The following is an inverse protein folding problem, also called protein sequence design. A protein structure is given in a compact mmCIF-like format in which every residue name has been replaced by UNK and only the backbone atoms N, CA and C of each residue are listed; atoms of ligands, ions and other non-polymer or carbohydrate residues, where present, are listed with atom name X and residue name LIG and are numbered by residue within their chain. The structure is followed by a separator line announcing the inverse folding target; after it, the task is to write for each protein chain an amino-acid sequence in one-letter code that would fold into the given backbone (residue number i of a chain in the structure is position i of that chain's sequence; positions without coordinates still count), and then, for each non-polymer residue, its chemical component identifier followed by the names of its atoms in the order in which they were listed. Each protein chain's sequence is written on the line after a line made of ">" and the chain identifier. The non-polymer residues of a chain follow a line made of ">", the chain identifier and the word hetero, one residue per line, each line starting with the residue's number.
data_IF_797890323013
#
_entry.id   IF_797890323013
#
_cell.length_a   1.000
_cell.length_b   1.000
_cell.length_c   1.000
_cell.angle_alpha   90.00
_cell.angle_beta   90.00
_cell.angle_gamma   90.00
#
_symmetry.space_group_name_H-M   'P 1'
#
loop_
_entity.id
_entity.type
_entity.pdbx_description
1 polymer ?
#
# COMPACT_ATOMS: atom_id res chain seq x y z
N UNK A 1 6.91 -18.77 -7.24
CA UNK A 1 6.16 -18.13 -6.21
C UNK A 1 4.94 -17.24 -6.55
N UNK A 2 5.43 -16.28 -7.90
CA UNK A 2 4.30 -15.88 -8.49
C UNK A 2 2.92 -16.59 -8.40
N UNK A 3 2.77 -17.90 -9.33
CA UNK A 3 1.57 -18.23 -9.18
C UNK A 3 1.09 -18.82 -7.61
N UNK A 4 1.74 -19.02 -6.68
CA UNK A 4 1.09 -19.46 -5.04
C UNK A 4 1.02 -17.87 -4.73
N UNK A 5 0.99 -16.78 -4.93
CA UNK A 5 0.92 -15.20 -4.26
C UNK A 5 -0.42 -14.61 -5.18
N UNK A 6 -0.43 -15.26 -6.28
CA UNK A 6 -1.89 -15.26 -8.00
C UNK A 6 -2.24 -16.09 -7.45
N UNK A 7 -2.34 -17.69 -7.11
CA UNK A 7 -3.34 -18.70 -7.05
C UNK A 7 -4.90 -18.02 -7.01
N UNK A 8 -5.19 -17.39 -5.91
CA UNK A 8 -6.50 -17.21 -5.71
C UNK A 8 -6.78 -15.68 -5.90
N UNK A 9 -6.40 -15.03 -7.13
CA UNK A 9 -6.40 -13.42 -7.47
C UNK A 9 -7.10 -13.64 -8.82
N UNK A 10 -8.49 -13.30 -8.91
CA UNK A 10 -9.87 -12.62 -9.90
C UNK A 10 -9.56 -11.83 -10.81
N UNK A 11 -8.17 -10.99 -10.90
CA UNK A 11 -7.19 -10.48 -11.47
C UNK A 11 -6.53 -10.60 -12.27
N UNK A 12 -5.77 -11.50 -11.83
CA UNK A 12 -3.76 -11.84 -12.35
C UNK A 12 -4.45 -13.37 -12.86
N UNK A 13 -3.83 -13.41 -14.17
CA UNK A 13 -3.21 -15.02 -14.10
C UNK A 13 -2.53 -14.90 -14.45
N UNK A 14 -1.34 -16.05 -13.77
CA UNK A 14 -0.20 -16.69 -14.15
C UNK A 14 0.03 -18.04 -14.99
N UNK A 15 0.83 -18.59 -16.05
CA UNK A 15 0.38 -19.64 -16.39
C UNK A 15 0.73 -20.80 -15.79
N UNK A 16 -0.27 -21.66 -15.67
CA UNK A 16 0.29 -23.19 -15.21
C UNK A 16 1.57 -23.68 -15.87
N UNK A 17 2.52 -24.21 -15.29
CA UNK A 17 4.02 -24.77 -15.94
C UNK A 17 3.59 -26.83 -16.27
N UNK A 18 3.77 -27.44 -17.33
CA UNK A 18 3.74 -28.59 -17.50
C UNK A 18 5.45 -28.80 -16.87
N UNK A 19 5.61 -29.16 -16.05
CA UNK A 19 6.94 -29.92 -15.34
C UNK A 19 7.32 -31.14 -16.03
N UNK A 20 6.55 -31.74 -16.73
CA UNK A 20 6.55 -33.04 -16.82
C UNK A 20 7.04 -32.81 -18.40
N UNK A 21 6.61 -31.67 -19.16
CA UNK A 21 7.05 -31.74 -20.81
C UNK A 21 8.40 -30.11 -20.68
N UNK A 22 8.61 -29.65 -19.19
CA UNK A 22 9.56 -28.60 -19.15
C UNK A 22 11.18 -29.29 -18.88
N UNK A 23 12.40 -29.15 -19.33
CA UNK A 23 13.29 -29.41 -19.32
C UNK A 23 14.56 -27.95 -19.10
N UNK A 24 15.82 -28.17 -18.97
CA UNK A 24 16.85 -27.31 -18.83
C UNK A 24 17.06 -26.06 -20.28
N UNK A 25 16.68 -26.91 -21.40
CA UNK A 25 15.95 -25.74 -22.65
C UNK A 25 15.13 -25.50 -22.95
N UNK A 26 13.89 -25.99 -22.51
CA UNK A 26 12.53 -26.15 -22.78
C UNK A 26 11.78 -25.97 -21.63
N UNK A 27 10.73 -24.76 -22.03
CA UNK A 27 9.66 -24.57 -20.88
C UNK A 27 8.31 -24.54 -21.91
N UNK A 28 7.67 -26.07 -21.12
CA UNK A 28 6.24 -25.94 -21.54
C UNK A 28 5.23 -25.10 -20.46
N UNK A 29 4.68 -24.28 -21.08
CA UNK A 29 3.13 -23.72 -19.85
C UNK A 29 2.49 -23.92 -20.53
N UNK A 30 1.17 -23.76 -19.95
CA UNK A 30 -0.11 -22.97 -20.14
C UNK A 30 -0.12 -21.49 -21.82
N UNK A 31 -0.86 -21.96 -22.89
CA UNK A 31 -0.98 -21.38 -23.57
C UNK A 31 -2.47 -19.86 -23.05
N UNK A 32 -1.81 -18.45 -23.04
CA UNK A 32 -2.32 -17.49 -22.85
C UNK A 32 -2.90 -16.80 -24.08
N UNK A 33 -4.08 -16.77 -24.76
CA UNK A 33 -4.88 -15.95 -25.33
C UNK A 33 -5.65 -14.63 -24.68
N UNK A 34 -4.41 -13.80 -25.03
CA UNK A 34 -4.85 -12.36 -24.44
C UNK A 34 -3.95 -11.43 -25.61
N UNK A 35 -4.18 -10.20 -25.39
CA UNK A 35 -3.96 -9.15 -26.48
C UNK A 35 -2.79 -8.74 -25.80
N UNK A 36 -1.38 -8.65 -26.73
CA UNK A 36 0.05 -8.31 -25.75
C UNK A 36 -0.20 -6.81 -25.73
N UNK A 37 0.46 -6.20 -24.26
CA UNK A 37 0.78 -4.71 -23.92
C UNK A 37 0.92 -4.12 -25.13
N UNK A 38 1.77 -4.79 -26.30
CA UNK A 38 2.54 -4.03 -27.37
C UNK A 38 1.91 -3.34 -28.31
N UNK A 39 0.50 -3.75 -28.30
CA UNK A 39 -0.35 -3.49 -28.95
C UNK A 39 -2.00 -2.68 -28.78
N UNK A 40 -1.21 -1.55 -27.79
CA UNK A 40 -2.65 -0.57 -27.58
C UNK A 40 -3.75 -0.38 -28.26
N UNK A 41 -3.71 -0.40 -29.67
CA UNK A 41 -4.56 -0.16 -30.22
C UNK A 41 -5.31 -1.42 -30.26
N UNK A 42 -5.32 -2.79 -30.60
CA UNK A 42 -5.80 -3.87 -30.16
C UNK A 42 -6.72 -3.76 -28.97
N UNK A 43 -5.85 -3.52 -27.90
CA UNK A 43 -6.94 -3.15 -26.30
C UNK A 43 -7.54 -2.19 -26.58
N UNK A 44 -7.42 -1.09 -26.98
CA UNK A 44 -8.60 -0.21 -27.16
C UNK A 44 -9.66 -0.90 -28.30
N UNK A 45 -9.42 -1.02 -29.14
CA UNK A 45 -10.22 -1.98 -30.26
C UNK A 45 -10.84 -3.09 -29.33
N UNK A 46 -10.82 -3.77 -28.02
CA UNK A 46 -10.87 -5.37 -27.55
C UNK A 46 -12.77 -4.95 -26.91
N UNK A 47 -13.12 -3.93 -26.86
CA UNK A 47 -13.87 -3.63 -26.10
C UNK A 47 -14.09 -3.64 -24.67
N UNK A 48 -12.38 -3.61 -24.28
CA UNK A 48 -12.03 -3.93 -22.46
C UNK A 48 -12.71 -2.48 -21.97
N UNK A 49 -12.51 -2.17 -21.24
CA UNK A 49 -12.25 -1.00 -19.71
C UNK A 49 -11.16 -0.56 -19.37
N UNK A 50 -10.45 0.05 -20.28
CA UNK A 50 -9.28 0.33 -20.47
C UNK A 50 -8.70 1.30 -18.93
N UNK A 51 -9.34 1.77 -18.86
CA UNK A 51 -9.22 2.43 -17.03
C UNK A 51 -9.05 1.19 -16.61
N UNK A 52 -9.76 0.62 -16.10
CA UNK A 52 -10.14 -0.37 -15.18
C UNK A 52 -9.15 -1.58 -15.33
N UNK A 53 -8.60 -2.03 -16.35
CA UNK A 53 -7.11 -2.33 -16.93
C UNK A 53 -6.20 -1.84 -16.69
N UNK A 54 -5.95 -0.82 -16.90
CA UNK A 54 -4.34 0.78 -15.78
C UNK A 54 -4.64 0.05 -14.53
N UNK A 55 -5.96 0.31 -13.80
CA UNK A 55 -6.05 0.19 -12.42
C UNK A 55 -5.44 -1.02 -11.86
N UNK A 56 -5.91 -2.48 -12.40
CA UNK A 56 -5.82 -3.72 -12.21
C UNK A 56 -4.05 -3.85 -12.45
N UNK A 57 -3.39 -3.15 -13.69
CA UNK A 57 -1.98 -3.44 -13.54
C UNK A 57 -1.07 -2.30 -12.19
N UNK A 58 -1.58 -1.32 -11.98
CA UNK A 58 -1.15 -0.69 -10.82
C UNK A 58 -1.18 -1.21 -9.75
N UNK A 59 -2.20 -1.93 -8.76
CA UNK A 59 -2.80 -2.19 -7.97
C UNK A 59 -1.85 -4.01 -7.74
N UNK A 60 -1.42 -4.60 -9.23
CA UNK A 60 -1.26 -5.52 -9.34
C UNK A 60 0.97 -5.88 -8.93
N UNK A 61 0.84 -4.52 -9.07
CA UNK A 61 2.77 -4.11 -9.22
C UNK A 61 2.26 -3.54 -7.88
N UNK A 62 1.77 -2.52 -7.19
CA UNK A 62 1.88 -2.36 -5.83
C UNK A 62 1.87 -3.98 -5.12
N UNK A 63 0.75 -4.92 -5.17
CA UNK A 63 0.73 -5.84 -4.65
C UNK A 63 1.96 -6.93 -4.90
N UNK A 64 3.06 -6.80 -6.16
CA UNK A 64 4.27 -7.29 -6.11
C UNK A 64 5.19 -6.79 -4.80
N UNK A 65 5.16 -5.26 -5.34
CA UNK A 65 6.24 -4.82 -4.07
C UNK A 65 5.64 -4.57 -2.28
N UNK A 66 4.81 -4.26 -2.25
CA UNK A 66 4.03 -4.37 -0.95
C UNK A 66 3.69 -5.28 0.20
N UNK A 67 2.83 -6.22 -0.84
CA UNK A 67 2.61 -7.64 -0.12
C UNK A 67 2.99 -8.64 -0.36
N UNK A 68 4.32 -8.96 -1.74
CA UNK A 68 4.36 -10.12 -1.51
C UNK A 68 6.28 -9.64 -1.57
N UNK A 69 6.58 -8.69 -1.49
CA UNK A 69 8.23 -8.08 -1.64
C UNK A 69 9.23 -9.34 -2.89
N UNK A 70 8.21 -9.54 -3.81
CA UNK A 70 8.51 -10.45 -4.85
C UNK A 70 8.20 -9.83 -6.12
N UNK A 71 9.29 -9.17 -6.79
CA UNK A 71 8.47 -8.44 -8.15
C UNK A 71 9.14 -8.53 -9.56
N UNK A 72 8.53 -8.65 -10.31
CA UNK A 72 8.55 -9.08 -11.63
C UNK A 72 9.83 -8.18 -12.41
N UNK A 73 11.10 -8.23 -12.12
CA UNK A 73 12.31 -7.39 -12.59
C UNK A 73 11.95 -6.56 -13.78
N UNK A 74 11.74 -7.61 -14.92
CA UNK A 74 11.62 -7.07 -16.44
C UNK A 74 9.78 -7.37 -16.95
N UNK A 75 9.00 -6.13 -16.59
CA UNK A 75 7.21 -6.13 -16.86
C UNK A 75 7.32 -5.68 -18.25
N UNK A 76 8.00 -5.83 -19.55
CA UNK A 76 8.27 -5.53 -20.90
C UNK A 76 7.33 -5.84 -21.12
N UNK A 77 6.25 -5.01 -22.20
CA UNK A 77 5.21 -5.16 -22.48
C UNK A 77 4.60 -6.49 -23.50
N UNK A 78 5.91 -7.21 -23.58
CA UNK A 78 5.72 -8.26 -24.64
C UNK A 78 5.27 -9.23 -23.71
N UNK A 79 5.89 -9.07 -22.50
CA UNK A 79 5.60 -10.15 -21.03
C UNK A 79 4.39 -9.88 -20.47
N UNK A 80 3.60 -9.11 -20.98
CA UNK A 80 1.90 -8.84 -20.19
C UNK A 80 1.18 -8.49 -21.15
N UNK A 81 -0.14 -9.72 -21.19
CA UNK A 81 -1.03 -9.36 -21.93
C UNK A 81 -2.83 -9.04 -21.45
N UNK A 82 -2.83 -8.37 -21.85
CA UNK A 82 -4.75 -7.94 -21.68
C UNK A 82 -5.47 -9.45 -21.79
N UNK A 83 -6.24 -10.18 -20.72
CA UNK A 83 -6.95 -11.28 -21.18
C UNK A 83 -8.38 -10.55 -21.29
N UNK A 84 -9.34 -11.65 -22.35
CA UNK A 84 -10.75 -10.59 -22.60
C UNK A 84 -11.44 -10.82 -21.64
N UNK A 85 -11.52 -10.99 -19.90
CA UNK A 85 -12.11 -11.02 -19.27
C UNK A 85 -11.39 -9.83 -18.34
N UNK A 86 -10.80 -9.35 -18.41
CA UNK A 86 -10.25 -7.84 -17.97
C UNK A 86 -9.10 -8.18 -16.77
N UNK A 87 -8.69 -9.44 -16.85
CA UNK A 87 -7.19 -9.77 -16.04
C UNK A 87 -6.12 -9.70 -16.68
N UNK A 88 -5.21 -9.31 -16.24
CA UNK A 88 -3.93 -9.01 -16.34
C UNK A 88 -2.59 -10.45 -16.78
N UNK A 89 -2.21 -11.06 -16.88
CA UNK A 89 -1.47 -11.83 -17.41
C UNK A 89 -0.10 -11.45 -17.62
N UNK A 90 1.08 -12.18 -16.25
CA UNK A 90 2.23 -12.56 -16.61
C UNK A 90 2.79 -13.76 -17.35
N UNK A 91 3.91 -13.98 -18.19
CA UNK A 91 4.63 -15.17 -19.21
C UNK A 91 6.07 -15.40 -18.48
N UNK A 92 6.59 -14.36 -18.76
CA UNK A 92 7.97 -14.49 -18.52
C UNK A 92 8.11 -14.09 -17.05
N UNK A 93 9.07 -15.04 -16.27
CA UNK A 93 9.53 -14.89 -15.16
C UNK A 93 11.00 -14.77 -15.15
N UNK A 94 12.14 -14.85 -16.55
CA UNK A 94 13.30 -14.84 -15.94
C UNK A 94 13.76 -13.54 -15.42
N UNK A 95 13.55 -12.86 -14.79
CA UNK A 95 14.09 -11.72 -14.07
C UNK A 95 13.18 -11.05 -13.05
N UNK A 96 13.45 -11.92 -11.89
CA UNK A 96 12.66 -11.38 -10.63
C UNK A 96 13.72 -10.79 -9.71
N UNK A 97 13.07 -10.35 -8.42
CA UNK A 97 13.55 -9.50 -7.74
C UNK A 97 12.87 -9.65 -6.22
N UNK A 98 13.81 -9.79 -5.48
CA UNK A 98 12.97 -9.90 -3.62
C UNK A 98 13.57 -8.53 -3.20
N UNK A 99 12.22 -7.83 -2.25
CA UNK A 99 12.98 -6.99 -1.59
C UNK A 99 13.19 -7.47 0.16
N UNK A 100 14.05 -6.97 0.57
CA UNK A 100 14.08 -7.21 2.13
C UNK A 100 12.71 -6.38 2.80
N UNK A 101 12.37 -7.03 3.85
CA UNK A 101 10.93 -7.07 4.33
C UNK A 101 11.40 -5.28 5.07
N UNK A 102 12.60 -5.01 6.02
CA UNK A 102 13.04 -3.80 6.14
C UNK A 102 12.57 -2.82 4.80
N UNK A 103 13.01 -2.72 3.57
CA UNK A 103 12.84 -1.93 2.37
C UNK A 103 11.44 -1.52 2.02
N UNK A 104 10.77 -2.96 2.33
CA UNK A 104 9.60 -3.11 2.00
C UNK A 104 8.42 -2.48 2.99
N UNK A 105 9.04 -1.83 4.26
CA UNK A 105 8.20 -1.11 4.80
C UNK A 105 9.01 -0.01 4.60
N UNK A 106 9.87 0.85 4.29
CA UNK A 106 10.31 2.17 3.63
C UNK A 106 9.62 2.19 2.76
N UNK A 107 9.58 1.75 1.90
CA UNK A 107 8.65 1.87 0.45
C UNK A 107 6.98 2.30 0.76
N UNK A 108 6.40 1.25 2.00
CA UNK A 108 5.32 1.86 2.58
C UNK A 108 5.28 3.37 3.33
N UNK A 109 6.36 3.45 3.98
CA UNK A 109 6.32 4.71 4.81
C UNK A 109 6.69 5.91 4.18
N UNK A 110 7.66 5.78 3.02
CA UNK A 110 7.59 6.53 1.60
C UNK A 110 5.98 6.98 1.09
N UNK A 111 5.25 6.15 0.84
CA UNK A 111 4.31 6.30 0.55
C UNK A 111 3.61 6.96 1.17
N UNK A 112 3.09 6.18 2.73
CA UNK A 112 2.43 6.99 3.87
C UNK A 112 2.89 8.11 3.51
N UNK A 113 3.75 8.89 3.87
CA UNK A 113 4.52 10.36 3.85
C UNK A 113 4.14 11.05 2.42
N UNK A 114 4.13 10.58 1.17
CA UNK A 114 3.40 11.18 0.14
C UNK A 114 2.11 11.04 0.34
N UNK A 115 1.25 10.72 0.93
CA UNK A 115 -0.09 10.89 1.34
C UNK A 115 -0.50 12.18 2.12
N UNK A 116 0.33 11.91 2.89
CA UNK A 116 -0.05 12.92 4.23
C UNK A 116 0.93 14.37 3.98
N UNK A 117 1.41 14.49 2.71
CA UNK A 117 1.83 15.37 2.27
C UNK A 117 3.23 15.98 3.30
N UNK A 118 3.86 14.85 3.66
CA UNK A 118 4.65 14.87 4.79
C UNK A 118 6.31 14.55 4.27
N UNK A 119 6.86 15.74 3.48
CA UNK A 119 7.78 15.96 2.50
C UNK A 119 9.31 15.77 3.40
N UNK A 120 9.29 15.87 4.62
CA UNK A 120 9.93 15.76 5.54
C UNK A 120 10.61 14.13 5.43
N UNK A 121 9.47 13.48 6.05
CA UNK A 121 9.23 12.03 5.84
C UNK A 121 9.85 11.37 4.96
N UNK A 122 9.39 11.79 3.73
CA UNK A 122 9.94 11.26 2.62
C UNK A 122 11.21 11.31 2.20
N UNK A 123 11.64 12.50 2.54
CA UNK A 123 12.84 13.00 1.74
C UNK A 123 14.27 11.60 2.65
N UNK A 124 13.69 11.39 4.31
CA UNK A 124 14.21 10.70 5.17
C UNK A 124 13.93 9.26 4.73
N UNK A 125 13.08 9.12 4.51
CA UNK A 125 12.73 7.28 3.49
C UNK A 125 13.52 7.47 2.66
N UNK A 126 13.93 8.36 1.46
CA UNK A 126 14.81 8.00 0.28
C UNK A 126 15.84 7.90 1.00
N UNK A 127 16.31 8.89 1.61
CA UNK A 127 17.54 8.40 2.04
C UNK A 127 18.11 6.95 3.09
N UNK A 128 17.39 6.69 3.68
CA UNK A 128 17.08 5.51 4.36
C UNK A 128 17.39 3.80 2.92
N UNK A 129 16.24 4.25 1.76
CA UNK A 129 16.65 3.02 0.97
C UNK A 129 17.74 3.83 -0.11
N UNK A 130 18.51 4.81 0.46
CA UNK A 130 19.77 5.12 -0.46
C UNK A 130 19.58 6.20 -1.49
N UNK A 131 18.21 6.58 -1.85
CA UNK A 131 18.15 7.00 -3.26
C UNK A 131 18.55 8.12 -3.58
N UNK A 132 18.53 9.31 -1.89
CA UNK A 132 18.94 10.93 -1.76
C UNK A 132 20.30 10.66 -0.64
N UNK A 133 21.06 11.09 -0.86
CA UNK A 133 22.75 11.31 0.08
C UNK A 133 22.23 11.93 1.13
N UNK A 134 22.85 11.80 2.65
CA UNK A 134 22.31 12.41 3.73
C UNK A 134 22.75 14.32 3.35
N UNK A 135 21.88 14.69 4.25
CA UNK A 135 21.41 16.31 3.58
C UNK A 135 21.18 16.92 2.79
N UNK A 136 20.26 16.20 1.95
CA UNK A 136 19.87 16.65 0.92
C UNK A 136 18.40 17.31 0.79
N UNK A 137 17.83 17.06 2.18
CA UNK A 137 16.33 17.22 2.76
C UNK A 137 16.09 19.21 2.90
N UNK A 138 16.84 20.00 3.17
CA UNK A 138 16.90 21.17 3.02
C UNK A 138 16.37 21.52 1.10
N UNK A 139 17.15 20.84 0.45
CA UNK A 139 17.44 21.44 -1.05
C UNK A 139 15.73 20.27 -1.51
N UNK A 140 15.38 18.85 -1.55
CA UNK A 140 14.24 18.28 -1.46
C UNK A 140 12.51 19.43 -1.31
N UNK A 141 12.74 20.47 0.21
CA UNK A 141 11.78 20.46 0.80
C UNK A 141 11.35 22.05 0.24
N UNK A 142 12.19 22.84 -0.55
CA UNK A 142 12.06 24.20 -1.42
C UNK A 142 11.09 23.43 -2.44
N UNK A 143 11.26 22.17 -3.16
CA UNK A 143 10.98 22.28 -4.50
C UNK A 143 9.55 21.52 -4.78
N UNK A 144 9.27 21.12 -3.68
CA UNK A 144 7.77 20.40 -3.46
C UNK A 144 6.34 21.07 -3.04
N UNK A 145 6.57 22.62 -3.04
CA UNK A 145 6.37 23.44 -2.94
C UNK A 145 4.82 23.89 -4.48
N UNK A 146 5.11 22.78 -4.66
CA UNK A 146 4.27 22.86 -6.26
C UNK A 146 3.57 21.39 -5.81
N UNK A 147 1.84 21.40 -5.94
CA UNK A 147 0.93 20.69 -6.08
C UNK A 147 1.01 18.92 -6.12
N UNK A 148 1.39 17.98 -5.42
CA UNK A 148 1.33 16.23 -5.74
C UNK A 148 0.79 16.07 -7.35
N UNK A 149 -0.39 16.57 -7.67
CA UNK A 149 -0.88 16.63 -9.33
C UNK A 149 0.47 16.73 -10.24
N UNK A 150 1.08 17.47 -9.89
CA UNK A 150 2.27 17.59 -11.29
C UNK A 150 3.48 16.44 -10.76
N UNK A 151 3.20 15.91 -9.48
CA UNK A 151 4.77 14.78 -9.08
C UNK A 151 4.91 13.92 -9.98
N UNK A 152 5.68 14.24 -11.09
CA UNK A 152 6.29 13.75 -11.69
C UNK A 152 7.55 12.98 -11.36
N UNK A 153 7.86 12.12 -11.11
CA UNK A 153 9.42 11.13 -10.85
C UNK A 153 10.45 11.39 -11.47
N UNK A 154 9.84 11.39 -12.79
CA UNK A 154 11.21 11.96 -13.76
C UNK A 154 11.62 13.14 -13.92
N UNK A 155 10.59 14.70 -13.70
CA UNK A 155 10.92 16.19 -13.35
C UNK A 155 11.70 15.51 -11.89
N UNK A 156 11.74 14.91 -10.80
CA UNK A 156 12.21 15.29 -9.49
C UNK A 156 13.59 14.14 -9.64
N UNK A 157 14.10 13.46 -10.51
CA UNK A 157 15.29 12.62 -10.36
C UNK A 157 15.88 13.00 -11.44
N UNK A 158 15.42 14.43 -12.33
CA UNK A 158 16.17 15.10 -13.49
C UNK A 158 17.22 16.13 -12.38
N UNK A 159 15.93 16.84 -11.26
CA UNK A 159 16.32 17.94 -10.21
C UNK A 159 17.15 17.62 -9.46
N UNK A 160 17.26 17.01 -8.89
CA UNK A 160 17.91 16.00 -7.86
C UNK A 160 19.00 14.67 -8.62
N UNK A 161 19.96 14.95 -7.75
CA UNK A 161 20.67 13.83 -7.80
C UNK A 161 20.40 12.61 -7.22
N UNK A 162 19.42 12.07 -7.74
CA UNK A 162 19.24 10.57 -7.27
C UNK A 162 19.96 9.58 -7.48
N UNK A 163 20.70 9.16 -6.57
CA UNK A 163 21.44 8.00 -7.21
C UNK A 163 20.72 6.61 -6.77
N UNK A 164 20.34 5.88 -7.60
CA UNK A 164 19.36 4.37 -7.39
C UNK A 164 20.50 3.06 -7.11
N UNK A 165 20.54 2.95 -5.68
CA UNK A 165 21.53 1.53 -5.65
C UNK A 165 21.23 0.86 -6.58
N UNK A 166 21.86 0.04 -7.12
CA UNK A 166 22.52 -1.18 -7.67
C UNK A 166 20.62 -2.17 -7.86
N UNK A 167 20.58 -2.37 -5.88
CA UNK A 167 19.60 -3.47 -5.80
C UNK A 167 18.16 -2.94 -6.19
N UNK A 168 17.96 -1.67 -6.35
CA UNK A 168 16.79 -1.16 -6.88
C UNK A 168 16.73 -0.87 -8.41
N UNK A 169 17.43 -0.80 -8.56
CA UNK A 169 17.58 -0.50 -10.04
C UNK A 169 16.78 -1.29 -10.95
N UNK A 170 16.80 -2.81 -10.66
CA UNK A 170 15.39 -3.44 -11.31
C UNK A 170 14.14 -3.26 -10.99
N UNK A 171 13.99 -2.87 -9.57
CA UNK A 171 12.79 -2.15 -9.02
C UNK A 171 12.10 -1.19 -9.84
N UNK A 172 12.74 -0.21 -10.03
CA UNK A 172 12.79 1.40 -10.37
C UNK A 172 12.42 1.37 -12.16
N UNK A 173 13.00 0.50 -12.51
CA UNK A 173 13.12 -0.22 -14.18
C UNK A 173 11.53 -0.40 -14.40
N UNK A 174 11.46 -1.53 -13.19
CA UNK A 174 10.21 -1.72 -13.93
C UNK A 174 8.99 -1.37 -13.35
N UNK A 175 9.19 -0.75 -12.36
CA UNK A 175 8.36 0.40 -12.54
C UNK A 175 7.60 1.23 -13.40
N UNK A 176 8.92 1.94 -14.35
CA UNK A 176 8.95 2.95 -15.16
C UNK A 176 8.46 2.17 -16.77
N UNK A 177 8.57 0.98 -16.45
CA UNK A 177 8.09 0.15 -17.45
C UNK A 177 6.71 0.16 -17.32
N UNK A 178 6.09 -0.05 -16.09
CA UNK A 178 4.50 -0.73 -16.50
C UNK A 178 3.96 1.00 -16.62
N UNK A 179 4.73 1.90 -15.67
CA UNK A 179 3.92 3.48 -15.71
C UNK A 179 4.17 3.69 -17.24
N UNK A 180 4.87 3.59 -18.54
CA UNK A 180 5.10 3.58 -19.37
C UNK A 180 3.92 2.66 -20.48
N UNK A 181 3.60 1.67 -20.02
CA UNK A 181 2.76 0.93 -20.75
C UNK A 181 1.11 1.63 -20.12
N UNK A 182 0.88 1.95 -18.92
CA UNK A 182 -0.23 2.80 -18.66
C UNK A 182 -0.40 4.08 -19.36
N UNK A 183 0.81 5.12 -19.32
CA UNK A 183 0.54 6.14 -20.65
C UNK A 183 0.53 5.68 -21.64
N UNK A 184 0.88 4.55 -22.22
CA UNK A 184 0.82 4.17 -23.70
C UNK A 184 -0.98 4.41 -23.85
N UNK A 185 -0.95 3.95 -22.87
CA UNK A 185 -2.67 2.94 -22.92
C UNK A 185 -3.70 4.35 -22.61
N UNK A 186 -3.58 4.90 -21.87
CA UNK A 186 -4.42 6.21 -21.26
C UNK A 186 -3.10 7.34 -21.07
N UNK A 187 -2.89 8.28 -22.01
CA UNK A 187 -1.72 9.73 -21.99
C UNK A 187 -1.92 10.60 -20.45
N UNK A 188 -3.65 10.91 -20.25
CA UNK A 188 -3.70 11.61 -18.98
C UNK A 188 -3.67 10.88 -17.60
N UNK A 189 -3.44 9.19 -17.84
CA UNK A 189 -3.33 8.60 -16.50
C UNK A 189 -2.05 9.05 -15.45
N UNK A 190 -2.84 9.56 -14.31
CA UNK A 190 -2.07 9.87 -13.01
C UNK A 190 -1.60 8.55 -12.01
N UNK A 191 -0.54 8.08 -12.12
CA UNK A 191 -0.06 6.59 -11.09
C UNK A 191 -0.78 6.88 -9.55
N UNK A 192 -0.86 8.45 -8.87
CA UNK A 192 -1.21 8.59 -7.41
C UNK A 192 -2.76 8.67 -7.29
N UNK A 193 -3.32 8.98 -8.37
CA UNK A 193 -4.78 8.36 -8.35
C UNK A 193 -5.48 7.16 -7.86
N UNK A 194 -4.54 5.69 -8.50
CA UNK A 194 -4.82 4.35 -8.41
C UNK A 194 -4.22 4.13 -7.29
N UNK A 195 -2.94 4.36 -6.78
CA UNK A 195 -1.99 3.93 -5.43
C UNK A 195 -2.06 4.50 -4.10
N UNK A 196 -2.52 5.79 -4.44
CA UNK A 196 -3.37 6.06 -2.86
C UNK A 196 -3.88 5.33 -2.30
N UNK A 197 -5.66 5.53 -2.95
CA UNK A 197 -7.12 4.28 -2.77
C UNK A 197 -6.30 3.04 -2.28
N UNK A 198 -5.40 2.26 -2.69
CA UNK A 198 -4.92 1.44 -2.69
C UNK A 198 -3.86 1.30 -1.16
N UNK A 199 -2.78 2.00 -1.26
CA UNK A 199 -2.24 2.09 -0.14
C UNK A 199 -3.03 2.28 1.04
N UNK A 200 -3.62 2.99 1.30
CA UNK A 200 -4.77 3.86 2.26
C UNK A 200 -5.62 2.13 2.88
N UNK A 201 -6.18 1.91 1.82
CA UNK A 201 -6.72 0.63 2.21
C UNK A 201 -6.24 -0.53 3.02
N UNK A 202 -5.26 -0.82 2.09
CA UNK A 202 -3.83 -1.63 2.49
C UNK A 202 -3.55 -1.11 4.02
N UNK A 203 -3.17 -0.05 4.87
CA UNK A 203 -2.92 0.41 5.71
C UNK A 203 -4.04 0.06 6.94
N UNK A 204 -4.99 0.21 6.50
CA UNK A 204 -6.24 -0.03 7.11
C UNK A 204 -6.89 -1.71 7.75
N UNK A 205 -6.33 -2.24 6.00
CA UNK A 205 -6.68 -3.45 6.58
C UNK A 205 -6.06 -4.57 6.70
N UNK A 206 -4.94 -4.19 6.42
CA UNK A 206 -3.80 -5.60 7.07
C UNK A 206 -3.70 -5.86 8.06
N UNK A 207 -3.45 -7.23 8.79
CA UNK A 207 -3.08 -7.68 9.81
C UNK A 207 -1.76 -7.81 10.27
N UNK A 208 -1.03 -7.31 9.55
CA UNK A 208 0.45 -7.29 9.82
C UNK A 208 0.71 -5.84 10.67
N UNK A 209 1.61 -6.64 11.98
CA UNK A 209 1.96 -6.05 13.18
C UNK A 209 2.34 -4.36 12.66
N UNK A 210 2.99 -4.42 11.93
CA UNK A 210 4.02 -3.79 11.42
C UNK A 210 3.57 -2.67 10.66
N UNK A 211 2.60 -2.83 10.13
CA UNK A 211 1.78 -2.16 9.20
C UNK A 211 0.71 -1.08 10.15
N UNK A 212 -0.01 -1.82 11.44
CA UNK A 212 -0.60 -1.45 12.31
C UNK A 212 0.05 -0.24 13.30
N UNK A 213 1.46 -0.50 13.44
CA UNK A 213 2.48 0.21 13.87
C UNK A 213 2.37 1.21 13.19
N UNK A 214 2.44 1.44 11.87
CA UNK A 214 2.32 2.36 10.87
C UNK A 214 1.39 3.51 11.09
N UNK A 215 0.10 2.24 10.46
CA UNK A 215 -1.07 3.01 10.93
C UNK A 215 -1.33 3.80 11.82
N UNK A 216 -0.69 3.62 13.27
CA UNK A 216 -0.94 3.79 14.64
C UNK A 216 0.40 5.39 14.07
N UNK A 217 1.59 5.32 13.92
CA UNK A 217 2.48 6.72 13.54
C UNK A 217 1.98 7.14 13.08
N UNK A 218 0.65 7.79 11.56
CA UNK A 218 0.37 8.36 10.94
C UNK A 218 -0.85 9.03 11.97
N UNK A 219 -1.66 7.83 12.21
CA UNK A 219 -3.20 8.96 13.26
C UNK A 219 -2.12 9.27 14.22
N UNK A 220 -1.16 9.49 14.98
CA UNK A 220 -0.58 10.01 15.88
C UNK A 220 0.78 10.39 15.58
N UNK A 221 0.61 12.04 16.17
CA UNK A 221 2.14 12.52 15.93
C UNK A 221 2.24 13.60 16.90
N UNK A 222 3.17 13.18 17.54
CA UNK A 222 3.71 13.66 19.06
C UNK A 222 2.77 13.25 20.12
N UNK A 223 2.08 12.93 20.12
CA UNK A 223 1.65 12.08 20.95
C UNK A 223 -0.27 12.81 20.96
N UNK A 224 -0.33 13.55 20.04
CA UNK A 224 -1.59 14.15 19.37
C UNK A 224 -2.44 13.28 18.34
N UNK A 225 -3.58 13.24 18.24
CA UNK A 225 -4.04 12.03 17.41
C UNK A 225 -4.39 13.03 16.13
N UNK A 226 -4.31 12.55 15.28
CA UNK A 226 -4.27 13.43 13.56
C UNK A 226 -5.69 13.53 13.13
N UNK A 227 -7.17 13.86 13.69
CA UNK A 227 -8.27 13.77 13.15
C UNK A 227 -8.24 13.72 11.66
N UNK A 228 -7.88 14.76 11.18
CA UNK A 228 -7.61 15.13 9.58
C UNK A 228 -7.12 14.25 8.55
N UNK A 229 -5.82 13.43 9.54
CA UNK A 229 -5.43 12.17 8.49
C UNK A 229 -6.12 11.05 8.79
N UNK A 230 -6.84 10.66 9.65
CA UNK A 230 -7.83 9.51 9.94
C UNK A 230 -8.91 9.43 8.64
N UNK A 231 -9.62 10.88 8.68
CA UNK A 231 -10.02 11.17 7.34
C UNK A 231 -10.06 10.92 6.37
N UNK A 232 -8.95 11.58 6.03
CA UNK A 232 -8.20 11.50 4.81
C UNK A 232 -7.96 10.23 4.11
N UNK A 233 -7.28 9.46 5.34
CA UNK A 233 -7.24 7.88 4.94
C UNK A 233 -8.30 7.35 4.34
N UNK A 234 -9.43 7.05 5.51
CA UNK A 234 -10.86 6.58 5.10
C UNK A 234 -11.49 6.76 3.85
N UNK A 235 -11.17 8.68 3.40
CA UNK A 235 -11.90 8.72 2.28
C UNK A 235 -10.93 8.01 1.12
N UNK A 236 -10.01 7.68 1.14
CA UNK A 236 -8.94 7.30 0.14
C UNK A 236 -8.72 5.88 -0.13
N UNK A 237 -9.07 5.06 1.17
CA UNK A 237 -9.64 3.93 1.03
C UNK A 237 -10.92 3.23 0.67
N UNK A 238 -11.88 4.01 0.68
CA UNK A 238 -13.17 4.12 0.22
C UNK A 238 -13.62 4.50 -0.84
N UNK A 239 -12.90 5.56 -1.91
CA UNK A 239 -12.32 5.27 -3.17
C UNK A 239 -12.26 4.35 -3.77
N UNK A 240 -11.56 2.90 -3.50
CA UNK A 240 -11.05 1.77 -3.92
C UNK A 240 -12.07 0.87 -4.64
N UNK A 241 -12.36 -0.19 -5.34
CA UNK A 241 -13.13 -1.06 -5.80
C UNK A 241 -13.27 -2.37 -5.31
N UNK A 242 -14.47 -2.17 -4.08
CA UNK A 242 -14.34 -3.34 -3.38
C UNK A 242 -15.32 -2.78 -1.70
N UNK A 243 -16.11 -3.34 -1.13
CA UNK A 243 -16.46 -2.85 0.55
C UNK A 243 -14.86 -3.05 1.19
N UNK A 244 -15.07 -1.94 2.08
CA UNK A 244 -14.04 -1.76 3.00
C UNK A 244 -14.36 -2.53 4.43
N UNK A 245 -13.41 -3.31 4.97
CA UNK A 245 -13.63 -4.18 6.25
C UNK A 245 -12.78 -3.76 7.12
N UNK A 246 -12.50 -2.77 7.89
CA UNK A 246 -11.82 -2.24 8.99
C UNK A 246 -12.38 -2.72 10.60
N UNK A 247 -12.58 -4.10 10.53
CA UNK A 247 -13.03 -4.85 11.61
C UNK A 247 -12.11 -4.94 12.55
N UNK A 248 -11.12 -5.85 11.80
CA UNK A 248 -9.81 -6.66 12.69
C UNK A 248 -9.05 -4.98 13.29
N UNK A 249 -9.20 -4.15 12.46
CA UNK A 249 -8.10 -2.66 13.06
C UNK A 249 -8.79 -2.50 13.83
N UNK A 250 -10.37 -2.01 14.21
CA UNK A 250 -10.81 -1.52 15.20
C UNK A 250 -10.84 -1.99 16.58
N UNK A 251 -11.07 -3.28 16.18
CA UNK A 251 -10.58 -4.47 17.26
C UNK A 251 -9.44 -4.31 18.14
N UNK A 252 -8.24 -4.18 17.22
CA UNK A 252 -6.80 -4.28 17.26
C UNK A 252 -7.01 -2.65 18.06
N UNK A 253 -6.94 -1.72 17.65
CA UNK A 253 -7.16 -0.01 18.60
C UNK A 253 -7.87 -0.07 20.00
N UNK A 254 -9.41 -0.99 19.73
CA UNK A 254 -9.64 -1.33 21.10
C UNK A 254 -8.93 -1.91 21.66
N UNK A 255 -8.46 -2.35 21.92
CA UNK A 255 -7.08 -3.53 22.40
C UNK A 255 -6.14 -2.86 23.09
N UNK A 256 -5.18 -2.42 22.30
CA UNK A 256 -4.03 -0.99 22.71
C UNK A 256 -5.07 -0.20 23.72
N UNK A 257 -6.05 0.49 23.18
CA UNK A 257 -6.74 1.49 24.28
C UNK A 257 -6.60 0.59 25.85
N UNK A 258 -7.36 -0.65 25.55
CA UNK A 258 -7.53 -0.78 26.98
C UNK A 258 -6.43 -1.40 27.66
N UNK A 259 -5.00 -1.60 26.99
CA UNK A 259 -3.84 -2.21 27.91
C UNK A 259 -2.99 -1.00 27.83
N UNK A 260 -3.20 -0.49 27.24
CA UNK A 260 -1.61 1.17 26.98
C UNK A 260 -2.50 2.12 27.54
N UNK A 261 -1.98 2.33 28.89
CA UNK A 261 -2.53 4.13 29.61
C UNK A 261 -1.90 5.22 29.26
N UNK A 262 -0.90 4.68 28.19
CA UNK A 262 -0.48 6.26 28.06
C UNK A 262 -0.82 6.85 26.56
N UNK A 263 -1.29 5.67 25.54
CA UNK A 263 -2.10 5.81 24.78
C UNK A 263 -3.60 6.24 24.87
N UNK A 264 -4.44 5.43 26.44
CA UNK A 264 -5.49 5.64 26.30
C UNK A 264 -5.91 7.58 27.03
N UNK A 265 -4.52 7.85 27.93
CA UNK A 265 -4.84 9.39 28.15
C UNK A 265 -3.94 9.91 26.57
N UNK A 266 -3.94 9.76 26.11
CA UNK A 266 -3.48 10.14 24.86
C UNK A 266 -4.89 10.76 23.70
N UNK A 267 -5.55 9.84 23.50
CA UNK A 267 -6.76 9.76 23.00
C UNK A 267 -7.69 10.58 24.10
N UNK A 268 -7.74 10.43 25.60
CA UNK A 268 -8.72 11.16 26.14
C UNK A 268 -8.65 13.08 25.72
N UNK A 269 -6.73 13.08 25.58
CA UNK A 269 -6.26 14.49 25.70
C UNK A 269 -6.56 14.80 24.26
N UNK A 270 -6.94 13.86 23.54
CA UNK A 270 -7.08 14.31 22.30
C UNK A 270 -9.01 15.02 21.85
N UNK A 271 -9.80 14.07 22.79
CA UNK A 271 -10.82 14.31 22.98
C UNK A 271 -11.22 16.09 23.43
N UNK A 272 -10.14 16.10 24.38
CA UNK A 272 -10.35 17.59 25.05
C UNK A 272 -9.27 18.62 24.67
N UNK A 273 -8.74 18.67 23.74
CA UNK A 273 -7.31 19.46 23.28
C UNK A 273 -8.29 20.76 23.27
N UNK A 274 -7.28 21.93 23.17
CA UNK A 274 -7.32 23.28 22.81
C UNK A 274 -8.84 23.51 23.82
N UNK A 275 -9.03 23.03 25.09
CA UNK A 275 -10.68 23.43 25.29
C UNK A 275 -11.33 23.49 24.89
N UNK A 276 -11.97 22.54 23.83
CA UNK A 276 -12.76 22.28 23.16
C UNK A 276 -12.86 20.44 22.91
N UNK A 277 -14.13 19.99 23.34
CA UNK A 277 -14.30 18.67 23.19
C UNK A 277 -14.95 18.26 21.06
N UNK A 278 -13.40 17.53 20.48
CA UNK A 278 -13.57 17.17 19.21
C UNK A 278 -15.21 16.42 18.94
N UNK A 279 -15.91 16.85 18.56
CA UNK A 279 -17.32 16.17 18.93
C UNK A 279 -17.56 15.94 17.52
N UNK A 280 -17.27 16.78 16.90
CA UNK A 280 -17.30 17.12 15.39
C UNK A 280 -16.80 15.96 14.39
N UNK A 281 -15.18 16.06 15.17
CA UNK A 281 -13.96 15.47 14.07
C UNK A 281 -14.24 13.60 14.51
N UNK A 282 -14.90 13.82 15.85
CA UNK A 282 -14.95 11.93 16.62
C UNK A 282 -16.44 11.42 15.42
N UNK A 283 -17.10 12.28 15.45
CA UNK A 283 -18.75 11.66 14.66
C UNK A 283 -18.32 11.68 13.46
N UNK A 284 -17.63 12.59 12.42
CA UNK A 284 -17.15 12.61 11.40
C UNK A 284 -16.67 11.06 11.09
N UNK A 285 -15.48 10.91 12.07
CA UNK A 285 -14.74 9.53 11.78
C UNK A 285 -15.76 8.28 12.44
N UNK A 286 -16.74 8.22 13.13
CA UNK A 286 -17.57 7.23 13.61
C UNK A 286 -18.42 7.25 12.04
N UNK A 287 -19.04 7.94 11.71
CA UNK A 287 -19.84 8.03 10.64
C UNK A 287 -19.38 7.34 9.67
N UNK A 288 -18.48 7.15 9.19
CA UNK A 288 -17.49 6.82 8.17
C UNK A 288 -16.77 5.31 8.48
N UNK A 289 -16.41 5.22 9.87
CA UNK A 289 -16.05 3.79 10.22
C UNK A 289 -17.35 2.89 10.39
N UNK A 290 -18.25 3.19 11.02
CA UNK A 290 -19.53 2.40 10.87
C UNK A 290 -20.59 1.66 10.19
N UNK A 291 -19.91 1.71 8.81
CA UNK A 291 -20.38 1.34 7.84
C UNK A 291 -19.25 -0.18 7.17
N UNK A 292 -18.06 -0.23 7.98
CA UNK A 292 -16.72 -0.63 7.25
C UNK A 292 -17.06 -2.03 8.66
N UNK A 293 -17.89 -1.37 9.57
CA UNK A 293 -17.42 -2.63 10.81
C UNK A 293 -18.21 -3.77 10.66
N UNK A 294 -17.87 -5.13 10.51
CA UNK A 294 -18.97 -5.74 11.08
C UNK A 294 -19.24 -6.04 12.34
N UNK A 295 -20.44 -6.15 13.18
CA UNK A 295 -20.46 -5.50 14.74
C UNK A 295 -20.41 -7.07 15.01
N UNK A 296 -20.39 -8.22 14.45
CA UNK A 296 -20.68 -9.48 15.28
C UNK A 296 -19.53 -10.12 14.61
N UNK A 297 -18.93 -9.66 13.94
CA UNK A 297 -17.24 -10.64 13.79
C UNK A 297 -16.30 -9.73 14.96
N UNK A 298 -16.45 -7.80 15.40
CA UNK A 298 -15.76 -7.62 16.01
C UNK A 298 -16.38 -8.19 17.20
N UNK A 299 -17.38 -8.35 17.93
CA UNK A 299 -18.05 -8.87 19.24
C UNK A 299 -17.21 -10.17 19.42
N UNK A 300 -17.84 -11.12 18.38
CA UNK A 300 -16.54 -12.78 18.30
C UNK A 300 -15.37 -12.69 18.54
N UNK A 301 -14.47 -11.83 17.57
CA UNK A 301 -12.73 -11.77 17.64
C UNK A 301 -12.97 -11.21 19.46
N UNK A 302 -13.28 -9.66 20.04
CA UNK A 302 -13.08 -9.18 20.78
C UNK A 302 -12.79 -9.96 22.35
N UNK A 303 -14.25 -10.85 22.40
CA UNK A 303 -14.84 -12.16 23.50
C UNK A 303 -13.55 -12.94 23.20
N UNK A 304 -13.67 -13.71 21.91
CA UNK A 304 -12.34 -14.40 21.76
C UNK A 304 -11.46 -14.39 21.97
N UNK A 305 -10.58 -12.64 22.71
CA UNK A 305 -9.51 -12.02 23.09
C UNK A 305 -9.44 -12.05 24.88
N UNK A 306 -10.56 -12.15 24.98
CA UNK A 306 -10.88 -11.47 26.40
C UNK A 306 -10.11 -12.20 27.71
N UNK A 307 -9.73 -13.55 27.39
CA UNK A 307 -9.09 -14.05 28.74
C UNK A 307 -7.54 -13.51 28.48
N UNK A 308 -7.01 -13.24 27.58
CA UNK A 308 -5.66 -11.99 27.02
C UNK A 308 -5.44 -11.04 27.59
N UNK A 309 -6.70 -10.50 27.11
CA UNK A 309 -6.50 -9.39 27.60
C UNK A 309 -6.62 -8.92 29.36
N UNK A 310 -7.48 -9.58 29.61
CA UNK A 310 -8.13 -9.91 31.48
C UNK A 310 -6.47 -10.05 32.00
N UNK A 311 -5.84 -11.20 31.26
CA UNK A 311 -4.34 -11.65 31.98
C UNK A 311 -3.32 -10.54 31.84
N UNK A 312 -3.32 -9.60 30.51
CA UNK A 312 -2.39 -8.37 30.55
C UNK A 312 -2.89 -7.34 31.13
N UNK A 313 -4.12 -7.19 31.12
CA UNK A 313 -4.53 -5.95 32.17
C UNK A 313 -4.19 -6.49 33.43
N UNK A 314 -4.18 -7.66 34.16
CA UNK A 314 -4.17 -7.98 35.76
C UNK A 314 -2.92 -7.25 35.65
N UNK A 315 -1.81 -7.95 34.55
CA UNK A 315 0.10 -8.03 35.09
C UNK A 315 0.25 -6.79 34.71
N UNK A 316 -0.40 -5.67 34.32
CA UNK A 316 0.18 -4.25 33.98
C UNK A 316 -0.39 -3.75 35.10
N UNK A 317 -1.74 -3.78 36.21
CA UNK A 317 -2.45 -3.57 36.81
C UNK A 317 -1.27 -4.31 38.05
N UNK A 318 -0.61 -5.33 38.20
CA UNK A 318 -0.04 -5.60 39.51
C UNK A 318 1.51 -4.82 39.64
N UNK A 319 1.61 -5.16 38.05
CA UNK A 319 3.20 -4.22 37.98
C UNK A 319 2.88 -2.82 38.43
N UNK A 320 2.03 -2.15 38.25
CA UNK A 320 2.05 -1.10 38.80
C UNK A 320 1.64 -0.74 40.26
N UNK A 321 1.04 -1.46 40.98
CA UNK A 321 0.74 -1.54 42.40
C UNK A 321 2.45 -2.50 43.12
N UNK A 322 2.78 -2.99 42.29
CA UNK A 322 4.18 -3.62 42.93
C UNK A 322 5.44 -2.58 42.53
N UNK A 323 5.92 -1.74 41.81
CA UNK A 323 6.72 -0.69 41.55
C UNK A 323 6.75 0.75 42.42
#
# INVERSE_FOLDING_TARGET
>A
DFYRNFSNDPKVKIPWVRRDLSGPRVLCMEWIDGIRCTDPAAIRASGMDVAEFIRCGVVTGLRQLLEFGLFHGDPHPGNIFAMPDGRIAYVDFGNVAELSQTNKQTLIDAIVHAVNEDYEGMADDFIKLGFLAPGTDEIWQDSMGRSLADFNFRTVTSKYPIRIPERYSLVIRALLTQEGICLTLSPEFHFLEVAYPYVARRLLTAEDPILRERLFQVLFQNGKFQWQRAEKLLGLAKEGSGGLDITSTVRDAVKVVLLDDKLRMQLVNAFTEDNKLHIDEVRSVLNQVQGEINPQQLLRQTLGDLPALSRQFMLSWSDKILS
#
